data_IF_403181553683
#
_entry.id   IF_403181553683
#
_cell.length_a   1.000
_cell.length_b   1.000
_cell.length_c   1.000
_cell.angle_alpha   90.00
_cell.angle_beta   90.00
_cell.angle_gamma   90.00
#
_symmetry.space_group_name_H-M   'P 1'
#
loop_
_entity.id
_entity.type
_entity.pdbx_description
1 polymer ?
#
# COMPACT_ATOMS: atom_id res chain seq x y z
N UNK A 1 34.29 8.72 13.67
CA UNK A 1 34.33 7.20 13.40
C UNK A 1 32.80 7.04 12.90
N UNK A 2 32.27 6.44 12.36
CA UNK A 2 31.26 6.17 11.98
C UNK A 2 30.56 4.40 12.62
N UNK A 3 29.99 4.59 13.73
CA UNK A 3 29.80 3.42 14.34
C UNK A 3 28.25 2.76 13.62
N UNK A 4 28.26 1.26 13.90
CA UNK A 4 27.06 0.60 13.63
C UNK A 4 26.96 -0.17 14.36
N UNK A 5 25.59 -0.70 14.15
CA UNK A 5 24.97 -1.62 15.26
C UNK A 5 25.04 -2.97 14.55
N UNK A 6 25.66 -2.87 13.26
CA UNK A 6 26.01 -4.44 12.45
C UNK A 6 24.87 -5.51 12.18
N UNK A 7 24.75 -6.63 12.75
CA UNK A 7 23.89 -7.34 12.59
C UNK A 7 23.44 -7.57 14.36
N UNK A 8 23.11 -6.69 14.95
CA UNK A 8 22.72 -7.18 16.80
C UNK A 8 21.35 -6.90 17.00
N UNK A 9 20.85 -7.68 17.62
CA UNK A 9 19.20 -7.85 17.97
C UNK A 9 19.58 -6.49 19.19
N UNK A 10 18.77 -5.11 19.30
CA UNK A 10 18.57 -4.36 19.87
C UNK A 10 17.23 -4.43 20.57
N UNK A 11 16.73 -4.14 21.92
CA UNK A 11 15.52 -4.23 22.23
C UNK A 11 15.30 -2.85 23.42
N UNK A 12 14.37 -2.19 22.92
CA UNK A 12 13.94 -0.91 23.60
C UNK A 12 12.61 -1.67 24.72
N UNK A 13 12.87 -2.05 25.59
CA UNK A 13 11.25 -2.29 26.58
C UNK A 13 10.72 -1.13 27.02
N UNK A 14 9.45 -1.37 26.64
CA UNK A 14 8.68 -0.60 27.35
C UNK A 14 8.72 -0.45 29.28
N UNK A 15 8.03 0.75 29.56
CA UNK A 15 7.79 1.00 31.21
C UNK A 15 6.79 0.11 31.77
N UNK A 16 7.06 -0.88 32.77
CA UNK A 16 5.85 -1.21 33.67
C UNK A 16 5.54 -0.71 34.21
N UNK A 17 5.48 0.59 34.85
CA UNK A 17 4.74 1.26 36.04
C UNK A 17 3.97 2.71 35.60
N UNK A 18 3.23 3.21 36.05
CA UNK A 18 2.38 4.25 35.40
C UNK A 18 3.41 5.45 35.32
N UNK A 19 3.27 6.27 34.50
CA UNK A 19 4.43 7.31 33.91
C UNK A 19 5.64 7.07 34.05
N UNK A 20 6.11 6.08 34.35
CA UNK A 20 7.29 5.65 34.02
C UNK A 20 7.95 6.04 32.93
N UNK A 21 9.62 6.09 32.59
CA UNK A 21 9.92 6.20 30.99
C UNK A 21 10.38 4.91 30.40
N UNK A 22 10.38 4.30 29.51
CA UNK A 22 10.72 3.00 29.05
C UNK A 22 12.32 3.64 28.29
N UNK A 23 12.62 1.96 27.84
CA UNK A 23 14.55 2.51 27.06
C UNK A 23 13.81 2.98 26.07
N UNK A 24 15.12 3.57 25.37
CA UNK A 24 15.32 4.28 24.31
C UNK A 24 16.17 4.00 23.58
N UNK A 25 16.51 3.24 22.01
CA UNK A 25 17.63 3.30 21.36
C UNK A 25 17.97 4.36 20.26
N UNK A 26 18.55 5.23 20.37
CA UNK A 26 19.17 6.26 19.21
C UNK A 26 20.46 6.45 18.54
N UNK A 27 20.08 6.22 17.54
CA UNK A 27 20.98 6.81 16.37
C UNK A 27 20.94 8.19 16.29
N UNK A 28 22.03 8.76 16.06
CA UNK A 28 22.47 10.20 15.97
C UNK A 28 23.85 10.43 14.99
N UNK A 29 24.01 12.21 14.61
CA UNK A 29 25.16 11.73 13.68
C UNK A 29 25.35 11.37 12.62
N UNK A 30 26.02 10.29 12.29
CA UNK A 30 26.26 9.92 11.31
C UNK A 30 26.59 8.05 11.88
N UNK A 31 26.01 7.54 12.62
CA UNK A 31 25.78 6.11 13.25
C UNK A 31 24.95 5.57 12.27
N UNK A 32 25.04 3.92 12.61
CA UNK A 32 24.19 3.13 11.79
C UNK A 32 23.63 2.25 12.17
N UNK A 33 22.06 1.29 11.92
CA UNK A 33 22.05 0.66 12.58
C UNK A 33 22.06 -0.56 11.37
N UNK A 34 22.51 -0.38 10.25
CA UNK A 34 23.46 -1.36 9.63
C UNK A 34 22.27 -2.91 9.21
N UNK A 35 22.38 -3.92 9.46
CA UNK A 35 21.46 -5.03 9.30
C UNK A 35 20.70 -5.61 10.43
N UNK A 36 20.48 -4.68 11.60
CA UNK A 36 20.08 -5.04 13.18
C UNK A 36 19.00 -4.82 12.98
N UNK A 37 18.14 -6.03 14.07
CA UNK A 37 16.75 -5.94 14.52
C UNK A 37 16.69 -5.13 15.42
N UNK A 38 15.84 -4.32 15.13
CA UNK A 38 15.55 -3.17 16.36
C UNK A 38 14.40 -2.97 16.79
N UNK A 39 13.69 -3.83 17.92
CA UNK A 39 12.75 -3.77 18.78
C UNK A 39 12.40 -2.58 19.76
N UNK A 40 10.84 -2.56 19.47
CA UNK A 40 9.99 -1.36 20.31
C UNK A 40 9.16 -1.89 21.36
N UNK A 41 9.25 -2.63 22.52
CA UNK A 41 8.08 -3.28 22.67
C UNK A 41 7.33 -1.91 23.56
N UNK A 42 5.78 -2.46 23.91
CA UNK A 42 4.70 -1.48 24.52
C UNK A 42 5.70 -1.43 25.79
N UNK A 43 4.84 -0.46 26.95
CA UNK A 43 4.91 -0.97 27.91
C UNK A 43 3.53 -1.34 28.57
N UNK A 44 3.06 -1.49 29.68
CA UNK A 44 2.53 -1.98 30.93
C UNK A 44 2.38 -1.49 31.87
N UNK A 45 1.05 -1.63 32.52
CA UNK A 45 0.25 -0.52 33.40
C UNK A 45 0.29 0.71 33.60
N UNK A 46 -0.01 1.04 32.28
CA UNK A 46 0.07 2.67 31.98
C UNK A 46 1.45 2.98 31.74
N UNK A 47 2.70 2.85 31.62
CA UNK A 47 4.06 2.91 31.14
C UNK A 47 4.16 3.74 29.85
N UNK A 48 5.16 3.96 29.23
CA UNK A 48 5.02 4.67 28.25
C UNK A 48 5.94 3.29 27.71
N UNK A 49 5.60 2.89 26.02
CA UNK A 49 6.48 2.26 25.48
C UNK A 49 7.73 2.62 24.57
N UNK A 50 8.84 1.78 24.57
CA UNK A 50 10.05 1.78 24.33
C UNK A 50 10.33 2.28 23.08
N UNK A 51 11.36 3.02 22.45
CA UNK A 51 11.23 4.42 21.31
C UNK A 51 12.42 3.57 20.77
N UNK A 52 12.29 3.89 19.38
CA UNK A 52 13.32 3.60 18.33
C UNK A 52 13.34 5.03 17.90
N UNK A 53 14.52 5.65 17.65
CA UNK A 53 14.49 7.10 17.44
C UNK A 53 16.29 7.24 16.61
N UNK A 54 15.74 7.77 15.23
CA UNK A 54 17.06 8.60 14.45
C UNK A 54 16.38 9.53 14.28
N UNK A 55 17.90 10.68 13.67
CA UNK A 55 17.68 12.01 14.05
C UNK A 55 19.50 12.37 13.02
N UNK A 56 19.28 13.12 13.33
CA UNK A 56 20.55 13.98 12.53
C UNK A 56 20.84 13.24 10.43
N UNK A 57 22.32 12.89 10.25
CA UNK A 57 22.59 11.89 9.25
C UNK A 57 22.46 10.32 9.55
N UNK A 58 22.39 9.45 10.53
CA UNK A 58 22.17 8.49 10.62
C UNK A 58 21.48 7.76 9.66
N UNK A 59 21.63 6.53 9.93
CA UNK A 59 21.36 5.28 8.70
C UNK A 59 20.73 4.49 8.87
N UNK A 60 19.47 4.36 8.70
CA UNK A 60 18.60 2.56 9.16
C UNK A 60 19.29 1.54 8.45
N UNK A 61 20.01 1.66 6.47
CA UNK A 61 20.26 0.72 6.21
C UNK A 61 19.56 -0.03 6.08
N UNK A 62 19.64 -1.62 6.41
CA UNK A 62 18.65 -2.72 5.67
C UNK A 62 18.14 -3.16 7.36
N UNK A 63 18.15 -2.92 8.32
CA UNK A 63 17.62 -2.84 9.73
C UNK A 63 15.82 -3.40 9.52
N UNK A 64 15.51 -4.46 9.93
CA UNK A 64 14.56 -4.56 10.63
C UNK A 64 13.57 -4.34 11.74
N UNK A 65 13.10 -3.41 11.79
CA UNK A 65 11.97 -2.26 12.82
C UNK A 65 11.02 -3.35 13.10
N UNK A 66 10.60 -3.28 14.40
CA UNK A 66 9.72 -4.35 15.20
C UNK A 66 9.35 -3.24 16.30
N UNK A 67 7.88 -2.72 16.32
CA UNK A 67 7.35 -1.70 17.02
C UNK A 67 5.77 -2.67 17.38
N UNK A 68 5.73 -2.32 18.88
CA UNK A 68 4.56 -3.17 19.69
C UNK A 68 3.94 -2.57 20.28
N UNK A 69 2.82 -2.40 20.72
CA UNK A 69 1.73 -1.50 21.29
C UNK A 69 1.99 0.13 21.14
N UNK A 70 2.08 0.54 22.59
CA UNK A 70 2.62 2.05 22.63
C UNK A 70 4.04 2.14 21.99
N UNK A 71 4.85 1.02 22.14
CA UNK A 71 6.07 1.16 21.67
C UNK A 71 6.51 1.87 20.13
N UNK A 72 7.32 2.38 20.09
CA UNK A 72 7.35 3.59 18.63
C UNK A 72 8.82 3.54 18.29
N UNK A 73 8.64 3.94 16.65
CA UNK A 73 9.67 4.17 15.78
C UNK A 73 9.70 5.58 15.60
N UNK A 74 10.38 6.35 15.85
CA UNK A 74 10.81 7.82 15.60
C UNK A 74 11.71 8.48 14.56
N UNK A 75 11.43 9.24 13.42
CA UNK A 75 12.30 10.06 12.48
C UNK A 75 11.70 11.21 12.76
N UNK A 76 10.89 12.03 13.25
CA UNK A 76 10.76 13.28 13.20
C UNK A 76 12.04 14.27 13.37
N UNK A 77 12.92 14.33 13.88
CA UNK A 77 14.71 14.42 13.82
C UNK A 77 15.27 14.41 13.05
N UNK A 78 14.98 13.37 11.92
CA UNK A 78 15.69 13.08 10.60
C UNK A 78 15.13 13.52 9.39
N UNK A 79 15.91 14.23 8.04
CA UNK A 79 16.02 14.25 6.91
C UNK A 79 15.42 13.66 5.94
N UNK A 80 14.52 12.48 6.61
CA UNK A 80 13.93 11.41 5.75
C UNK A 80 15.15 10.03 5.85
N UNK A 81 14.37 8.80 6.34
CA UNK A 81 14.87 7.86 6.61
C UNK A 81 14.72 6.56 5.74
N UNK A 82 15.52 5.81 5.46
CA UNK A 82 15.63 4.39 4.53
C UNK A 82 16.03 3.67 6.31
N UNK A 83 15.10 2.10 5.89
CA UNK A 83 15.15 0.98 6.49
C UNK A 83 14.71 -0.20 5.85
N UNK A 84 15.40 -0.97 6.51
CA UNK A 84 15.02 -2.37 5.91
C UNK A 84 13.68 -3.09 5.84
N UNK A 85 13.20 -3.15 6.55
CA UNK A 85 11.30 -3.19 7.19
C UNK A 85 11.03 -2.64 8.05
N UNK A 86 9.82 -2.54 8.56
CA UNK A 86 8.90 -2.33 9.76
C UNK A 86 7.54 -3.69 9.71
N UNK A 87 7.52 -3.90 10.59
CA UNK A 87 6.42 -4.73 11.14
C UNK A 87 6.15 -4.29 12.60
N UNK A 88 4.88 -5.20 13.27
CA UNK A 88 4.14 -5.38 14.35
C UNK A 88 2.99 -4.23 14.32
N UNK A 89 2.37 -4.13 15.22
CA UNK A 89 1.43 -2.90 15.80
C UNK A 89 1.48 -1.66 16.47
N UNK A 90 2.83 -1.57 16.73
CA UNK A 90 3.13 -0.37 17.51
C UNK A 90 3.27 1.32 16.47
N UNK A 91 3.88 2.24 17.48
CA UNK A 91 3.73 3.50 16.10
C UNK A 91 4.96 3.98 15.70
N UNK A 92 4.65 4.72 14.44
CA UNK A 92 5.96 5.43 13.90
C UNK A 92 5.34 6.43 13.54
N UNK A 93 6.43 7.82 14.00
CA UNK A 93 5.96 8.87 14.12
C UNK A 93 7.58 9.58 13.25
N UNK A 94 6.55 10.73 11.59
CA UNK A 94 7.30 10.59 10.72
C UNK A 94 7.81 11.75 10.89
N UNK A 95 7.37 12.77 11.30
CA UNK A 95 7.25 14.70 11.39
C UNK A 95 6.44 14.84 9.93
N UNK A 96 7.76 15.72 9.68
CA UNK A 96 7.49 15.91 8.18
C UNK A 96 8.64 15.32 6.84
N UNK A 97 9.33 13.98 7.35
CA UNK A 97 9.79 13.53 6.86
C UNK A 97 9.34 11.86 5.95
N UNK A 98 10.04 11.32 4.97
CA UNK A 98 9.91 10.52 4.12
C UNK A 98 10.66 9.44 4.86
N UNK A 99 9.87 8.25 5.10
CA UNK A 99 10.32 7.07 5.35
C UNK A 99 9.54 6.03 4.28
N UNK A 100 11.37 5.48 3.99
CA UNK A 100 11.40 4.75 3.15
C UNK A 100 11.95 2.92 3.24
N UNK A 101 10.61 2.48 2.93
CA UNK A 101 10.99 0.67 3.41
C UNK A 101 11.11 0.03 2.48
N UNK A 102 11.78 -1.15 2.73
CA UNK A 102 11.97 -2.19 2.18
C UNK A 102 13.59 -2.65 1.06
N UNK A 103 14.95 -2.24 1.83
CA UNK A 103 15.91 -1.97 1.61
C UNK A 103 16.66 -3.64 1.96
N UNK A 104 15.63 -4.37 2.51
CA UNK A 104 15.95 -6.27 3.02
C UNK A 104 15.22 -6.63 1.87
N UNK A 105 13.84 -6.37 0.99
CA UNK A 105 13.59 -7.73 0.33
C UNK A 105 12.56 -8.51 1.08
N UNK A 106 12.24 -7.80 2.71
CA UNK A 106 11.39 -8.41 3.51
C UNK A 106 10.23 -8.09 2.98
N UNK A 107 8.91 -9.31 3.07
CA UNK A 107 8.07 -9.26 3.39
C UNK A 107 6.96 -9.02 4.70
N UNK A 108 6.28 -7.70 5.09
CA UNK A 108 5.96 -7.45 6.33
C UNK A 108 4.96 -7.35 6.42
N UNK A 109 4.18 -7.49 7.57
CA UNK A 109 3.14 -6.75 7.81
C UNK A 109 3.06 -6.00 9.07
N UNK A 110 2.39 -4.62 8.41
CA UNK A 110 2.63 -3.39 9.69
C UNK A 110 0.87 -3.31 9.78
N UNK A 111 0.60 -3.18 11.17
CA UNK A 111 -0.54 -3.47 12.04
C UNK A 111 -1.22 -1.98 12.95
N UNK A 112 0.04 -1.78 13.07
CA UNK A 112 0.18 0.04 13.93
C UNK A 112 0.01 0.97 12.88
N UNK A 113 0.24 2.21 14.03
CA UNK A 113 -0.27 3.57 12.64
C UNK A 113 1.25 4.33 12.62
N UNK A 114 1.24 4.80 11.57
CA UNK A 114 1.95 5.76 10.82
C UNK A 114 1.80 7.33 10.72
N UNK A 115 2.27 7.69 11.23
CA UNK A 115 1.64 9.14 11.63
C UNK A 115 2.73 10.23 11.48
N UNK A 116 1.81 11.58 11.05
CA UNK A 116 2.76 12.63 11.42
C UNK A 116 3.10 13.09 12.99
N UNK A 117 3.78 14.18 13.25
CA UNK A 117 4.53 14.33 14.77
C UNK A 117 5.59 13.72 15.11
N UNK A 118 5.32 13.57 16.36
CA UNK A 118 6.52 12.65 17.21
C UNK A 118 7.47 13.69 18.24
N UNK A 119 8.36 13.83 18.26
CA UNK A 119 9.12 14.14 19.44
C UNK A 119 9.27 15.35 18.73
N UNK A 120 9.45 15.78 17.51
CA UNK A 120 10.06 17.11 17.14
C UNK A 120 8.77 17.48 16.16
N UNK A 121 7.78 17.19 16.22
CA UNK A 121 5.86 17.64 16.02
C UNK A 121 6.28 17.53 14.19
N UNK A 122 5.96 18.50 13.32
CA UNK A 122 5.60 18.65 11.92
C UNK A 122 4.27 17.68 11.25
N UNK A 123 4.33 18.01 10.25
CA UNK A 123 3.06 17.78 9.07
C UNK A 123 3.86 16.96 7.90
N UNK A 124 2.75 16.50 7.52
CA UNK A 124 3.31 16.12 5.35
C UNK A 124 4.34 14.79 5.68
N UNK A 125 4.33 14.30 6.82
CA UNK A 125 5.16 12.97 6.54
C UNK A 125 4.66 11.65 5.18
N UNK A 126 5.45 11.37 4.77
CA UNK A 126 5.29 10.42 3.85
C UNK A 126 5.99 8.87 3.82
N UNK A 127 5.22 8.26 3.38
CA UNK A 127 6.20 6.61 3.04
C UNK A 127 6.28 6.27 1.04
N UNK A 128 7.64 5.61 1.54
CA UNK A 128 8.07 5.25 0.06
C UNK A 128 8.46 3.51 0.41
N UNK A 129 8.10 2.76 -0.30
CA UNK A 129 8.04 1.29 -0.73
C UNK A 129 9.05 1.29 -1.71
N UNK A 130 10.27 0.73 -1.48
CA UNK A 130 10.86 0.18 -1.91
C UNK A 130 11.21 -1.59 -1.90
N UNK A 131 12.43 -1.89 -2.61
CA UNK A 131 13.12 -3.31 -2.98
C UNK A 131 11.79 -4.33 -3.28
N UNK A 132 12.03 -5.70 -3.12
CA UNK A 132 11.16 -6.58 -4.36
C UNK A 132 9.63 -7.37 -2.68
N UNK A 133 9.97 -7.47 -1.56
CA UNK A 133 9.41 -7.70 -0.53
C UNK A 133 7.77 -6.88 -0.86
N UNK A 134 6.57 -7.60 -0.10
CA UNK A 134 5.62 -7.24 -0.17
C UNK A 134 5.31 -5.94 1.44
N UNK A 135 4.81 -5.18 1.47
CA UNK A 135 4.23 -4.66 2.90
C UNK A 135 3.17 -4.03 2.76
N UNK A 136 2.20 -4.96 4.05
CA UNK A 136 1.03 -5.39 4.48
C UNK A 136 0.78 -3.44 5.30
N UNK A 137 -0.40 -2.59 4.46
CA UNK A 137 -0.98 -2.10 6.10
C UNK A 137 -1.96 -2.41 6.11
N UNK A 138 -2.48 -3.02 7.34
CA UNK A 138 -3.71 -3.32 8.25
C UNK A 138 -4.45 -2.47 8.96
N UNK A 139 -3.98 -1.22 9.23
CA UNK A 139 -4.40 -0.54 10.08
C UNK A 139 -4.93 0.83 9.70
N UNK A 140 -5.89 2.04 9.98
CA UNK A 140 -5.81 3.23 10.10
C UNK A 140 -4.36 4.28 10.00
N UNK A 141 -3.80 4.75 8.55
CA UNK A 141 -2.52 5.51 9.02
C UNK A 141 -3.23 7.07 8.78
N UNK A 142 -2.28 7.98 9.55
CA UNK A 142 -3.08 9.34 9.75
C UNK A 142 -1.70 10.55 8.91
N UNK A 143 -0.80 9.80 9.04
CA UNK A 143 -0.12 11.04 7.98
C UNK A 143 -0.70 11.53 6.58
N UNK A 144 0.01 12.99 6.53
CA UNK A 144 -0.41 13.92 5.41
C UNK A 144 0.21 13.66 4.43
N UNK A 145 1.19 13.18 4.19
CA UNK A 145 2.01 13.48 2.94
C UNK A 145 1.88 12.06 2.31
N UNK A 146 2.06 12.31 0.58
CA UNK A 146 2.14 10.63 -0.19
C UNK A 146 2.50 9.75 0.02
N UNK A 147 2.31 8.52 0.16
CA UNK A 147 2.83 7.23 -0.53
C UNK A 147 3.40 6.91 -2.00
N UNK A 148 4.35 6.71 -1.93
CA UNK A 148 5.49 6.26 -3.48
C UNK A 148 5.25 4.45 -3.18
N UNK A 149 5.11 4.30 -4.45
CA UNK A 149 5.80 2.43 -4.11
C UNK A 149 6.58 2.32 -5.38
N UNK A 150 8.03 2.37 -5.79
CA UNK A 150 8.74 2.36 -6.80
C UNK A 150 9.35 0.81 -6.68
N UNK A 151 8.83 -0.42 -5.95
CA UNK A 151 9.05 -1.54 -5.93
C UNK A 151 8.42 -2.37 -5.25
N UNK A 152 8.04 -3.68 -5.38
CA UNK A 152 7.50 -4.77 -4.81
C UNK A 152 6.17 -4.66 -4.87
N UNK A 153 5.50 -4.80 -3.63
CA UNK A 153 4.25 -5.09 -3.53
C UNK A 153 3.56 -4.20 -2.55
N UNK A 154 2.93 -3.24 -2.01
CA UNK A 154 2.20 -2.72 -1.10
C UNK A 154 0.55 -2.84 -1.29
N UNK A 155 0.13 -3.55 0.00
CA UNK A 155 -0.85 -4.08 0.24
C UNK A 155 -1.80 -2.84 1.35
N UNK A 156 -2.94 -2.36 0.76
CA UNK A 156 -3.99 -1.91 1.97
C UNK A 156 -5.14 -2.94 2.03
N UNK A 157 -4.99 -3.42 3.56
CA UNK A 157 -6.31 -4.22 4.62
C UNK A 157 -7.01 -3.38 5.09
N UNK A 158 -7.20 -2.06 5.45
CA UNK A 158 -8.00 -1.58 5.91
C UNK A 158 -9.10 -1.05 5.82
N UNK A 159 -10.40 -1.71 6.27
CA UNK A 159 -11.79 -0.82 5.42
C UNK A 159 -12.12 0.36 6.41
N UNK A 160 -12.73 1.04 5.21
CA UNK A 160 -13.51 2.27 5.74
C UNK A 160 -12.84 3.21 5.96
N UNK A 161 -11.44 3.27 6.44
CA UNK A 161 -10.37 4.52 6.83
C UNK A 161 -9.46 4.02 5.64
N UNK A 162 -8.37 5.01 5.54
CA UNK A 162 -7.34 4.78 4.86
C UNK A 162 -6.03 4.35 5.30
N UNK A 163 -5.62 3.30 4.59
CA UNK A 163 -4.41 2.95 5.12
C UNK A 163 -3.21 3.36 4.70
N UNK A 164 -3.65 4.51 3.51
CA UNK A 164 -2.14 5.23 3.61
C UNK A 164 -2.13 6.78 3.68
N UNK A 165 -2.75 7.38 4.77
CA UNK A 165 -2.94 8.82 5.44
C UNK A 165 -4.33 9.14 4.38
N UNK A 166 -3.71 10.76 4.34
CA UNK A 166 -4.40 11.55 3.39
C UNK A 166 -4.08 11.84 1.93
N UNK A 167 -2.85 11.45 1.85
CA UNK A 167 -1.93 12.15 0.45
C UNK A 167 -1.90 11.17 -0.28
N UNK A 168 -1.59 11.52 -1.72
CA UNK A 168 -1.48 10.61 -2.74
C UNK A 168 -1.03 9.78 -2.99
N UNK A 169 -1.27 8.84 -3.78
CA UNK A 169 -0.32 7.55 -3.97
C UNK A 169 0.07 7.12 -5.04
N UNK A 170 1.57 6.84 -5.16
CA UNK A 170 1.97 6.87 -6.87
C UNK A 170 2.56 5.60 -6.44
N UNK A 171 1.94 5.00 -7.90
CA UNK A 171 3.08 3.75 -8.11
C UNK A 171 3.69 3.93 -9.40
N UNK A 172 5.13 4.39 -8.65
CA UNK A 172 6.26 4.59 -10.35
C UNK A 172 6.22 3.24 -10.61
N UNK A 173 6.18 1.88 -9.66
CA UNK A 173 6.80 0.37 -10.69
C UNK A 173 6.19 -0.13 -9.57
N UNK A 174 5.63 -1.64 -9.98
CA UNK A 174 5.52 -2.70 -8.59
C UNK A 174 4.01 -2.47 -8.51
N UNK A 175 3.80 -3.11 -7.54
CA UNK A 175 1.81 -3.46 -7.44
C UNK A 175 1.81 -2.95 -6.30
N UNK A 176 0.36 -2.06 -6.48
CA UNK A 176 -0.65 -1.73 -5.91
C UNK A 176 -2.12 -2.60 -5.20
N UNK A 177 -2.29 -3.24 -4.31
CA UNK A 177 -3.41 -3.89 -4.33
C UNK A 177 -3.75 -4.01 -2.85
N UNK A 178 -4.77 -5.17 -2.29
CA UNK A 178 -5.60 -5.29 -1.28
C UNK A 178 -7.07 -5.20 -1.31
N UNK A 179 -7.38 -5.34 -0.11
CA UNK A 179 -9.21 -5.19 0.16
C UNK A 179 -9.49 -3.72 0.98
N UNK A 180 -8.70 -3.17 0.98
CA UNK A 180 -9.12 -1.42 1.90
C UNK A 180 -9.55 -0.83 1.14
N UNK A 181 -9.05 0.86 2.38
CA UNK A 181 -9.37 1.69 1.47
C UNK A 181 -8.30 3.03 1.82
N UNK A 182 -8.38 3.32 0.65
CA UNK A 182 -7.18 5.11 0.06
C UNK A 182 -7.98 6.04 0.14
N UNK A 183 -7.97 7.32 0.90
CA UNK A 183 -8.44 8.33 0.59
C UNK A 183 -7.52 9.17 -0.29
N UNK A 184 -6.27 9.22 -0.66
CA UNK A 184 -6.14 9.93 -1.25
C UNK A 184 -6.22 9.71 -2.84
N UNK A 185 -5.72 10.46 -3.92
CA UNK A 185 -5.81 10.24 -5.51
C UNK A 185 -5.06 9.04 -5.63
N UNK A 186 -4.92 8.52 -6.55
CA UNK A 186 -3.85 7.16 -7.16
C UNK A 186 -3.72 7.22 -8.39
N UNK A 187 -2.40 7.10 -8.48
CA UNK A 187 -2.03 7.35 -9.92
C UNK A 187 -0.96 6.35 -10.21
N UNK A 188 -1.29 5.04 -11.40
CA UNK A 188 -0.78 4.00 -11.73
C UNK A 188 0.26 4.36 -12.87
N UNK A 189 1.56 4.08 -12.61
CA UNK A 189 2.89 4.54 -13.81
C UNK A 189 2.96 5.95 -13.79
N UNK A 190 4.08 6.02 -14.33
CA UNK A 190 4.63 7.54 -14.69
C UNK A 190 3.96 7.94 -16.04
N UNK A 191 3.67 7.12 -17.46
CA UNK A 191 3.58 7.57 -18.82
C UNK A 191 4.87 6.92 -19.17
N UNK A 192 5.94 6.43 -18.91
CA UNK A 192 7.14 6.13 -19.72
C UNK A 192 7.86 5.22 -18.86
N UNK A 193 7.35 4.94 -17.37
CA UNK A 193 8.34 4.27 -16.76
C UNK A 193 8.27 2.41 -16.87
N UNK A 194 8.77 1.97 -16.05
CA UNK A 194 8.23 0.77 -16.15
C UNK A 194 6.87 0.27 -15.10
N UNK A 195 6.43 -1.48 -15.74
CA UNK A 195 5.45 -1.61 -15.51
C UNK A 195 5.12 -0.96 -14.18
N UNK A 196 3.38 -0.72 -13.55
CA UNK A 196 2.94 -0.27 -12.54
C UNK A 196 1.71 -1.04 -12.50
N UNK A 197 1.58 -1.81 -11.32
CA UNK A 197 0.13 -2.85 -11.41
C UNK A 197 -0.70 -2.22 -10.51
N UNK A 198 -2.13 -2.05 -10.93
CA UNK A 198 -2.96 -2.56 -9.80
C UNK A 198 -3.98 -3.68 -9.82
N UNK A 199 -3.76 -4.25 -8.94
CA UNK A 199 -4.38 -5.80 -8.03
C UNK A 199 -5.10 -5.63 -7.32
N UNK A 200 -6.48 -5.74 -7.20
CA UNK A 200 -7.28 -5.79 -5.76
C UNK A 200 -7.14 -7.23 -5.68
N UNK A 201 -7.39 -6.95 -4.34
CA UNK A 201 -7.45 -8.67 -3.62
C UNK A 201 -5.62 -8.21 -2.70
N UNK A 202 -5.70 -9.74 -1.78
CA UNK A 202 -4.81 -9.74 -0.91
C UNK A 202 -3.29 -10.24 -1.24
N UNK A 203 -3.73 -11.45 -2.04
CA UNK A 203 -2.89 -12.28 -2.91
C UNK A 203 -3.00 -12.53 -4.37
N UNK A 204 -2.25 -12.41 -4.95
CA UNK A 204 -2.42 -12.25 -6.36
C UNK A 204 -2.66 -14.14 -6.91
N UNK A 205 -3.34 -14.18 -7.92
CA UNK A 205 -3.72 -15.01 -8.12
C UNK A 205 -4.68 -16.14 -6.92
N UNK A 206 -5.54 -15.45 -6.19
CA UNK A 206 -6.13 -15.80 -5.08
C UNK A 206 -7.64 -15.40 -5.03
N UNK A 207 -8.31 -15.73 -3.83
CA UNK A 207 -10.20 -14.94 -3.99
C UNK A 207 -9.95 -13.68 -4.23
N UNK A 208 -10.51 -13.15 -5.84
CA UNK A 208 -10.92 -11.97 -5.42
C UNK A 208 -11.30 -10.58 -4.91
N UNK A 209 -10.91 -9.51 -5.07
CA UNK A 209 -10.93 -8.65 -3.13
C UNK A 209 -11.89 -7.00 -4.62
N UNK A 210 -12.19 -6.56 -3.15
CA UNK A 210 -12.31 -5.03 -3.61
C UNK A 210 -11.44 -4.02 -3.38
N UNK A 211 -10.83 -3.51 -3.75
CA UNK A 211 -9.98 -2.38 -3.48
C UNK A 211 -10.77 -1.00 -3.24
N UNK A 212 -11.17 0.19 -2.46
CA UNK A 212 -11.72 1.80 -2.35
C UNK A 212 -10.71 2.42 -2.29
N UNK A 213 -10.88 3.42 -3.46
CA UNK A 213 -10.12 4.45 -3.91
C UNK A 213 -11.41 5.83 -3.55
N UNK A 214 -11.05 6.47 -2.41
CA UNK A 214 -12.06 7.58 -2.24
C UNK A 214 -12.07 8.85 -2.83
N UNK A 215 -10.87 8.08 -4.07
CA UNK A 215 -10.46 9.93 -5.24
C UNK A 215 -10.18 9.51 -6.33
N UNK A 216 -9.84 10.62 -7.03
CA UNK A 216 -9.68 10.10 -8.62
C UNK A 216 -8.50 8.87 -8.88
N UNK A 217 -9.04 8.13 -9.53
CA UNK A 217 -7.78 7.06 -10.14
C UNK A 217 -7.34 7.52 -11.58
N UNK A 218 -5.61 7.63 -11.83
CA UNK A 218 -5.29 7.70 -13.34
C UNK A 218 -4.73 6.13 -13.33
N UNK A 219 -4.66 5.78 -14.38
CA UNK A 219 -3.71 4.63 -15.29
C UNK A 219 -3.12 5.60 -16.25
N UNK A 220 -1.70 5.58 -16.10
CA UNK A 220 -0.86 6.10 -17.29
C UNK A 220 -0.58 4.99 -18.19
N UNK A 221 0.21 5.45 -19.08
CA UNK A 221 0.17 4.62 -20.35
C UNK A 221 1.16 3.42 -20.36
N UNK A 222 2.23 3.46 -19.11
CA UNK A 222 2.74 2.24 -18.38
C UNK A 222 2.16 1.49 -17.56
N UNK A 223 1.06 1.86 -16.76
CA UNK A 223 0.19 0.98 -16.02
C UNK A 223 -0.93 0.11 -16.44
N UNK A 224 -0.93 -1.20 -15.82
CA UNK A 224 -1.80 -2.27 -15.75
C UNK A 224 -2.78 -2.47 -14.87
N UNK A 225 -4.25 -3.09 -15.25
CA UNK A 225 -5.00 -3.12 -14.37
C UNK A 225 -5.29 -4.88 -14.19
N UNK A 226 -5.04 -5.16 -13.02
CA UNK A 226 -5.27 -6.58 -13.37
C UNK A 226 -6.29 -6.86 -13.03
N UNK A 227 -7.13 -7.75 -13.19
CA UNK A 227 -8.23 -8.44 -12.83
C UNK A 227 -8.17 -10.32 -12.71
N UNK A 228 -8.82 -9.92 -11.74
CA UNK A 228 -8.81 -11.99 -11.47
C UNK A 228 -10.66 -11.95 -11.50
N UNK A 229 -10.76 -13.05 -12.28
CA UNK A 229 -12.10 -13.87 -11.64
C UNK A 229 -12.13 -15.04 -11.15
N UNK A 230 -13.00 -15.48 -10.56
CA UNK A 230 -13.05 -16.70 -10.14
C UNK A 230 -14.44 -17.57 -10.38
N UNK A 231 -14.51 -18.70 -11.57
CA UNK A 231 -15.82 -18.82 -12.06
C UNK A 231 -16.08 -20.21 -11.29
N UNK A 232 -15.46 -20.82 -10.51
CA UNK A 232 -16.13 -21.50 -9.52
C UNK A 232 -16.71 -20.55 -8.09
N UNK A 233 -16.48 -19.52 -7.93
CA UNK A 233 -17.43 -18.93 -6.72
C UNK A 233 -18.27 -17.72 -7.49
N UNK A 234 -18.11 -17.44 -8.43
CA UNK A 234 -18.68 -16.05 -9.14
C UNK A 234 -18.30 -14.86 -8.39
N UNK A 235 -17.08 -14.74 -8.55
CA UNK A 235 -16.35 -13.55 -7.92
C UNK A 235 -15.38 -13.18 -8.58
N UNK A 236 -15.47 -11.46 -8.46
CA UNK A 236 -14.39 -10.96 -9.20
C UNK A 236 -13.26 -9.74 -8.44
N UNK A 237 -12.01 -9.36 -8.96
CA UNK A 237 -12.02 -8.10 -8.31
C UNK A 237 -12.23 -6.85 -8.97
N UNK A 238 -12.63 -6.01 -7.94
CA UNK A 238 -13.07 -4.63 -7.92
C UNK A 238 -12.48 -3.48 -7.36
N UNK A 239 -12.45 -2.67 -8.02
CA UNK A 239 -12.28 -1.25 -8.05
C UNK A 239 -13.28 -0.22 -7.69
N UNK A 240 -13.76 0.42 -6.60
CA UNK A 240 -14.32 1.49 -6.16
C UNK A 240 -13.76 2.40 -6.16
N UNK A 241 -14.06 3.38 -7.42
CA UNK A 241 -12.81 5.04 -7.61
C UNK A 241 -14.00 5.85 -7.53
N UNK A 242 -13.58 7.33 -6.98
CA UNK A 242 -14.26 9.05 -6.90
C UNK A 242 -13.83 9.17 -8.46
N UNK A 243 -13.99 8.96 -9.39
CA UNK A 243 -13.65 9.43 -10.98
C UNK A 243 -12.37 8.50 -11.49
N UNK A 244 -12.03 7.99 -12.69
CA UNK A 244 -11.14 7.61 -13.97
C UNK A 244 -10.78 7.72 -14.84
N UNK A 245 -9.98 7.75 -14.97
CA UNK A 245 -9.06 8.23 -16.31
C UNK A 245 -8.26 6.90 -16.42
N UNK A 246 -7.89 6.78 -17.59
CA UNK A 246 -7.24 5.44 -18.48
C UNK A 246 -6.81 6.40 -19.80
N UNK A 247 -5.36 6.59 -19.47
CA UNK A 247 -4.59 7.38 -20.85
C UNK A 247 -4.04 6.39 -21.73
N UNK A 248 -3.63 6.71 -22.61
CA UNK A 248 -3.67 5.96 -24.05
C UNK A 248 -2.19 4.95 -23.35
N UNK A 249 -2.85 3.97 -24.20
CA UNK A 249 -1.87 2.87 -23.68
C UNK A 249 -1.52 2.10 -22.48
N UNK A 250 -2.38 2.33 -21.35
CA UNK A 250 -2.72 1.75 -20.49
C UNK A 250 -3.57 0.10 -20.78
N UNK A 251 -3.12 -0.67 -20.12
CA UNK A 251 -3.58 -2.61 -20.28
C UNK A 251 -4.31 -2.52 -19.13
N UNK A 252 -4.88 -3.72 -19.55
CA UNK A 252 -5.62 -4.76 -18.49
C UNK A 252 -4.43 -6.28 -18.61
N UNK A 253 -4.30 -7.06 -17.52
CA UNK A 253 -4.47 -8.35 -17.59
C UNK A 253 -5.58 -8.93 -16.92
N UNK A 254 -5.72 -9.96 -17.45
CA UNK A 254 -7.01 -10.89 -17.13
C UNK A 254 -6.99 -12.69 -16.78
N UNK A 255 -7.42 -13.02 -15.57
CA UNK A 255 -7.36 -14.36 -15.06
C UNK A 255 -8.97 -14.51 -14.28
N UNK A 256 -8.98 -15.94 -14.96
CA UNK A 256 -9.70 -16.65 -14.25
C UNK A 256 -9.29 -17.82 -13.16
N UNK A 257 -9.20 -17.72 -12.02
CA UNK A 257 -8.65 -18.68 -11.50
C UNK A 257 -9.70 -19.98 -10.96
N UNK A 258 -10.83 -19.32 -11.73
CA UNK A 258 -11.56 -21.20 -11.80
C UNK A 258 -11.76 -21.78 -12.69
N UNK A 259 -12.42 -22.67 -12.71
CA UNK A 259 -12.76 -23.78 -13.65
C UNK A 259 -14.50 -23.53 -14.20
N UNK A 260 -15.04 -22.69 -13.58
CA UNK A 260 -16.42 -22.80 -13.83
C UNK A 260 -16.94 -22.01 -15.49
N UNK A 261 -18.29 -22.36 -15.73
CA UNK A 261 -18.86 -21.43 -16.58
C UNK A 261 -19.59 -20.72 -15.95
N UNK A 262 -20.10 -19.46 -16.13
CA UNK A 262 -20.60 -18.81 -16.00
C UNK A 262 -22.06 -18.69 -17.01
N UNK A 263 -23.47 -18.15 -16.68
CA UNK A 263 -24.83 -18.38 -17.05
C UNK A 263 -24.17 -16.78 -18.23
N UNK A 264 -24.77 -17.24 -19.48
CA UNK A 264 -24.98 -15.73 -20.32
C UNK A 264 -25.87 -14.76 -19.74
N UNK A 265 -25.66 -13.73 -20.11
CA UNK A 265 -26.27 -12.73 -19.25
C UNK A 265 -25.49 -12.07 -17.41
N UNK A 266 -24.87 -13.07 -17.09
CA UNK A 266 -24.03 -12.70 -15.82
C UNK A 266 -22.99 -11.53 -16.19
N UNK A 267 -23.35 -10.16 -15.14
CA UNK A 267 -22.43 -9.06 -15.16
C UNK A 267 -21.53 -8.71 -14.31
N UNK A 268 -20.25 -8.47 -14.52
CA UNK A 268 -19.15 -8.26 -13.83
C UNK A 268 -18.77 -6.55 -13.17
N UNK A 269 -18.58 -5.83 -12.45
CA UNK A 269 -18.44 -4.78 -12.45
C UNK A 269 -17.02 -4.93 -11.49
N UNK A 270 -16.17 -4.67 -13.15
CA UNK A 270 -14.86 -4.36 -12.61
C UNK A 270 -14.26 -3.42 -11.81
N UNK A 271 -14.77 -2.56 -12.45
CA UNK A 271 -14.56 -0.97 -12.19
C UNK A 271 -15.97 -0.11 -11.52
N UNK A 272 -16.18 0.31 -10.27
CA UNK A 272 -17.21 0.95 -10.08
C UNK A 272 -16.65 2.85 -9.92
N UNK A 273 -17.30 3.68 -10.41
CA UNK A 273 -16.90 5.09 -10.83
C UNK A 273 -18.00 5.94 -10.16
N UNK A 274 -17.75 5.71 -9.07
CA UNK A 274 -18.52 6.52 -8.67
C UNK A 274 -18.87 8.12 -8.41
N UNK A 275 -18.37 8.59 -9.47
CA UNK A 275 -18.30 10.28 -9.99
C UNK A 275 -19.29 10.51 -11.07
N UNK A 276 -19.97 11.22 -10.94
CA UNK A 276 -20.74 11.32 -11.94
C UNK A 276 -20.41 11.41 -13.52
N UNK A 277 -19.19 11.78 -13.50
CA UNK A 277 -18.83 11.87 -15.10
C UNK A 277 -18.31 10.31 -15.10
N UNK A 278 -18.30 9.93 -16.79
CA UNK A 278 -17.78 8.61 -17.29
C UNK A 278 -16.61 8.45 -17.17
N UNK A 279 -15.99 7.26 -17.37
CA UNK A 279 -14.87 7.11 -17.34
C UNK A 279 -14.12 7.70 -18.59
N UNK A 280 -13.03 8.36 -18.10
CA UNK A 280 -12.24 9.00 -19.40
C UNK A 280 -11.27 8.25 -19.79
N UNK A 281 -11.56 7.51 -21.29
CA UNK A 281 -10.45 6.75 -22.19
C UNK A 281 -10.87 5.13 -21.83
N UNK A 282 -10.07 4.09 -22.41
CA UNK A 282 -10.40 2.97 -22.47
C UNK A 282 -8.65 2.50 -22.62
N UNK A 283 -9.00 0.61 -21.37
CA UNK A 283 -7.57 0.27 -21.69
C UNK A 283 -7.41 -0.85 -23.10
N UNK A 284 -6.13 -0.32 -23.56
CA UNK A 284 -5.56 -0.40 -25.20
C UNK A 284 -5.65 -1.68 -25.92
N UNK A 285 -5.85 -3.32 -24.80
CA UNK A 285 -6.03 -4.24 -25.02
C UNK A 285 -7.63 -4.39 -25.02
N UNK A 286 -8.23 -3.83 -23.99
CA UNK A 286 -9.91 -4.28 -23.50
C UNK A 286 -10.78 -2.94 -24.37
N UNK A 287 -10.69 -2.60 -25.40
CA UNK A 287 -11.95 -1.42 -25.91
C UNK A 287 -13.04 -1.77 -25.83
N UNK A 288 -14.11 -0.52 -25.70
CA UNK A 288 -14.98 -0.55 -25.87
C UNK A 288 -15.77 -1.71 -26.77
N UNK A 289 -17.17 -2.36 -26.32
CA UNK A 289 -18.02 -3.12 -26.73
C UNK A 289 -17.03 -3.70 -27.54
N UNK A 290 -15.75 -4.20 -27.11
CA UNK A 290 -15.42 -5.56 -27.19
C UNK A 290 -15.44 -6.80 -26.94
N UNK A 291 -15.11 -7.83 -27.62
CA UNK A 291 -14.84 -9.38 -26.33
C UNK A 291 -14.05 -9.71 -26.48
N UNK A 292 -13.64 -10.93 -25.49
CA UNK A 292 -12.21 -11.52 -25.01
C UNK A 292 -13.29 -13.36 -24.49
N UNK A 293 -12.26 -13.94 -24.27
CA UNK A 293 -12.28 -15.25 -23.94
C UNK A 293 -11.35 -15.76 -22.93
N UNK A 294 -11.93 -16.00 -21.88
CA UNK A 294 -11.12 -17.15 -20.76
C UNK A 294 -11.71 -17.83 -20.08
N UNK A 295 -10.84 -19.36 -20.32
CA UNK A 295 -11.02 -20.68 -19.46
C UNK A 295 -12.93 -20.82 -20.10
N UNK A 296 -13.21 -20.61 -21.20
CA UNK A 296 -14.50 -21.18 -22.03
C UNK A 296 -15.39 -19.81 -21.59
N UNK A 297 -15.24 -18.93 -21.20
CA UNK A 297 -16.49 -17.62 -20.62
C UNK A 297 -16.09 -16.82 -21.36
N UNK A 298 -16.77 -16.45 -22.32
CA UNK A 298 -16.72 -15.11 -23.22
C UNK A 298 -17.52 -13.74 -22.72
N UNK A 299 -16.57 -13.09 -22.49
CA UNK A 299 -16.94 -11.38 -22.22
C UNK A 299 -16.78 -10.08 -23.04
N UNK A 300 -18.49 -9.75 -23.21
CA UNK A 300 -18.39 -8.44 -23.81
C UNK A 300 -18.26 -7.05 -22.63
N UNK A 301 -17.69 -6.24 -22.98
CA UNK A 301 -16.78 -4.82 -22.19
C UNK A 301 -18.18 -4.25 -22.77
N UNK A 302 -17.73 -3.31 -21.29
CA UNK A 302 -19.07 -1.36 -21.86
C UNK A 302 -18.04 -0.64 -20.68
N UNK A 303 -18.19 0.29 -21.08
CA UNK A 303 -17.43 1.59 -19.90
C UNK A 303 -18.47 2.44 -19.81
N UNK A 304 -19.79 2.21 -20.50
CA UNK A 304 -21.00 2.59 -19.56
C UNK A 304 -22.32 1.64 -19.32
N UNK A 305 -21.49 0.52 -18.25
CA UNK A 305 -21.64 -0.38 -17.44
C UNK A 305 -22.62 0.50 -15.71
N UNK A 306 -23.44 -0.31 -15.46
CA UNK A 306 -23.73 -0.12 -14.22
C UNK A 306 -25.03 1.15 -14.34
N UNK A 307 -24.17 2.46 -13.21
CA UNK A 307 -25.36 3.26 -13.80
C UNK A 307 -25.11 4.08 -14.72
N UNK A 308 -23.98 3.73 -15.56
CA UNK A 308 -24.01 4.49 -16.78
C UNK A 308 -22.35 4.59 -16.97
N UNK A 309 -21.54 4.64 -16.00
CA UNK A 309 -20.09 5.11 -16.17
C UNK A 309 -19.48 3.99 -15.41
N UNK A 310 -19.73 2.38 -15.69
CA UNK A 310 -18.46 2.02 -14.76
C UNK A 310 -18.01 0.88 -16.06
N UNK A 311 -16.87 0.02 -15.90
CA UNK A 311 -16.18 -1.09 -16.76
C UNK A 311 -16.98 -2.37 -16.13
N UNK A 312 -18.30 -2.62 -16.78
CA UNK A 312 -18.93 -3.83 -16.79
C UNK A 312 -18.04 -5.26 -17.83
N UNK A 313 -17.98 -6.31 -17.27
CA UNK A 313 -18.03 -7.55 -18.32
C UNK A 313 -19.30 -8.56 -18.41
N UNK A 314 -19.78 -8.56 -19.55
CA UNK A 314 -21.33 -9.11 -19.31
C UNK A 314 -20.79 -10.35 -19.94
N UNK A 315 -21.04 -11.50 -19.74
CA UNK A 315 -21.24 -12.62 -20.29
C UNK A 315 -21.80 -12.79 -21.31
N UNK A 316 -21.43 -13.36 -22.70
CA UNK A 316 -22.75 -13.80 -23.98
C UNK A 316 -21.99 -14.72 -24.46
N UNK A 317 -22.87 -15.66 -25.73
CA UNK A 317 -23.09 -16.21 -25.96
C UNK A 317 -21.70 -16.74 -26.70
#
# INVERSE_FOLDING_TARGET
TRSTAGNATVTANGATASGAEAAGTTFFNSSSAGNATLIANGGSGGGTGGSIRFCDQSRGGTARVEVFGNGKLDISGHPGLTVGSIEGDGDVFLGANNLTVGSNNLSTNFSGVIQDGGNLGGTGGSLTKIGTGKLVLSHRNTYTGGTTVNRGRLIVNTRGRSGTGSGPVQVNRGRLGGMGTIAGAVTLGTGSGLEATLSPGYHHGSNPGTLTIQSPLTFNSDATYEIEVNSSSETVDKIVALGVTINSSAQTSFADLGSGTFTVGNVFTVIDNTSATPIAGTFSNLPDGSTFTSNGNTYQVNYSGGDGNDLTLTIVP
#
